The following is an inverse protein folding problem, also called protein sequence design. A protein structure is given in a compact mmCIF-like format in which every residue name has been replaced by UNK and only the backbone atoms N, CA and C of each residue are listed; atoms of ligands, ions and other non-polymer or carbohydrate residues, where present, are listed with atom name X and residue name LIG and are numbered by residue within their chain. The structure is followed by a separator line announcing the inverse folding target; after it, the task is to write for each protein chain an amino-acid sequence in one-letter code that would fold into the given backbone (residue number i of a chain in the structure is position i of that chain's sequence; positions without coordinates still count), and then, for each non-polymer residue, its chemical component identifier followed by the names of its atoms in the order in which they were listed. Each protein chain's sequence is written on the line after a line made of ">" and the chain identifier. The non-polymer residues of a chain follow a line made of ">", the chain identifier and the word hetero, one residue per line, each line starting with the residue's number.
data_IF_736898090611
#
_entry.id   IF_736898090611
#
_cell.length_a   1.000
_cell.length_b   1.000
_cell.length_c   1.000
_cell.angle_alpha   90.00
_cell.angle_beta   90.00
_cell.angle_gamma   90.00
#
_symmetry.space_group_name_H-M   'P 1'
#
loop_
_entity.id
_entity.type
_entity.pdbx_description
1 polymer ?
#
# COMPACT_ATOMS: atom_id res chain seq x y z
N UNK A 1 20.23 19.58 -27.69
CA UNK A 1 21.25 18.48 -27.09
C UNK A 1 20.33 17.51 -27.39
N UNK A 2 20.82 16.48 -27.66
CA UNK A 2 20.01 14.56 -27.18
C UNK A 2 20.78 13.73 -26.99
N UNK A 3 20.58 12.43 -26.70
CA UNK A 3 21.66 11.33 -26.50
C UNK A 3 20.53 10.19 -26.97
N UNK A 4 21.49 9.50 -28.18
CA UNK A 4 21.20 8.41 -28.72
C UNK A 4 20.62 7.25 -27.66
N UNK A 5 19.78 6.82 -27.55
CA UNK A 5 19.46 5.63 -26.67
C UNK A 5 19.22 3.91 -27.66
N UNK A 6 19.10 4.72 -29.35
CA UNK A 6 18.60 3.95 -29.78
C UNK A 6 18.79 2.26 -29.91
N UNK A 7 20.13 2.16 -28.98
CA UNK A 7 20.79 0.59 -29.38
C UNK A 7 20.15 -0.01 -28.07
N UNK A 8 19.45 0.69 -27.27
CA UNK A 8 18.80 0.20 -25.88
C UNK A 8 17.16 -0.60 -26.42
N UNK A 9 16.58 0.47 -27.39
CA UNK A 9 15.62 0.52 -27.71
C UNK A 9 14.65 1.63 -27.02
N UNK A 10 15.06 2.76 -26.91
CA UNK A 10 14.89 3.40 -25.53
C UNK A 10 14.48 5.01 -26.43
N UNK A 11 15.08 5.24 -27.62
CA UNK A 11 14.87 6.69 -28.69
C UNK A 11 15.75 7.30 -28.51
N UNK A 12 15.72 8.37 -29.25
CA UNK A 12 16.51 9.44 -28.72
C UNK A 12 16.14 11.16 -27.59
N UNK A 13 16.59 10.53 -26.28
CA UNK A 13 15.89 11.87 -25.30
C UNK A 13 16.39 13.08 -25.54
N UNK A 14 15.12 13.67 -25.87
CA UNK A 14 16.61 15.58 -25.84
C UNK A 14 16.58 16.07 -24.05
N UNK A 15 17.88 16.48 -24.31
CA UNK A 15 18.31 16.92 -23.31
C UNK A 15 18.11 18.70 -23.20
N UNK A 16 18.43 19.03 -24.53
CA UNK A 16 18.16 20.40 -24.41
C UNK A 16 16.82 21.03 -25.80
N UNK A 17 16.59 21.78 -25.56
CA UNK A 17 15.63 22.20 -26.61
C UNK A 17 16.83 23.62 -27.78
N UNK A 18 16.98 23.51 -29.03
CA UNK A 18 17.27 24.15 -29.69
C UNK A 18 16.85 25.75 -29.59
N UNK A 19 17.64 26.49 -29.99
CA UNK A 19 17.07 27.85 -29.18
C UNK A 19 16.62 28.11 -28.16
N UNK A 20 16.43 27.33 -27.07
CA UNK A 20 16.10 27.08 -25.81
C UNK A 20 17.10 28.33 -24.73
N UNK A 21 17.87 29.25 -24.75
CA UNK A 21 18.93 29.74 -24.51
C UNK A 21 19.31 29.22 -22.98
N UNK A 22 19.21 27.75 -23.11
CA UNK A 22 20.21 27.02 -21.65
C UNK A 22 18.99 26.95 -21.02
N UNK A 23 17.78 26.64 -21.13
CA UNK A 23 16.81 26.03 -20.23
C UNK A 23 16.40 25.15 -19.85
N UNK A 24 16.60 23.92 -18.79
CA UNK A 24 16.73 22.84 -18.70
C UNK A 24 15.24 21.91 -18.63
N UNK A 25 15.41 21.20 -19.39
CA UNK A 25 13.72 20.03 -19.53
C UNK A 25 13.98 18.95 -18.56
N UNK A 26 12.93 18.58 -18.23
CA UNK A 26 12.41 17.63 -17.30
C UNK A 26 13.34 16.47 -17.04
N UNK A 27 13.93 16.16 -18.06
CA UNK A 27 15.05 14.62 -18.21
C UNK A 27 16.36 15.54 -17.12
N UNK A 28 16.62 16.44 -17.60
CA UNK A 28 18.37 16.77 -17.14
C UNK A 28 17.76 17.42 -15.62
N UNK A 29 16.50 17.77 -14.97
CA UNK A 29 16.34 17.95 -13.65
C UNK A 29 16.34 16.80 -12.93
N UNK A 30 15.78 15.57 -13.46
CA UNK A 30 15.74 14.43 -12.60
C UNK A 30 16.50 14.20 -12.57
N UNK A 31 17.77 14.19 -13.70
CA UNK A 31 19.25 13.70 -12.84
C UNK A 31 19.95 14.34 -12.52
N UNK A 32 19.99 16.00 -12.48
CA UNK A 32 20.50 16.74 -11.74
C UNK A 32 20.12 16.69 -9.85
N UNK A 33 18.43 16.15 -10.02
CA UNK A 33 17.91 15.95 -8.96
C UNK A 33 18.24 14.52 -8.00
N UNK A 34 18.08 13.96 -8.54
CA UNK A 34 19.16 11.92 -7.93
C UNK A 34 20.74 12.35 -7.83
N UNK A 35 21.27 13.15 -8.36
CA UNK A 35 22.79 13.74 -8.12
C UNK A 35 23.15 14.82 -6.51
N UNK A 36 22.33 15.33 -6.40
CA UNK A 36 22.21 16.06 -5.56
C UNK A 36 21.34 15.94 -4.05
N UNK A 37 20.40 14.88 -4.48
CA UNK A 37 19.89 14.01 -3.27
C UNK A 37 21.13 13.23 -2.73
N UNK A 38 21.77 12.45 -3.79
CA UNK A 38 22.61 11.69 -2.94
C UNK A 38 23.87 12.11 -2.60
N UNK A 39 24.53 13.60 -2.75
CA UNK A 39 25.18 14.29 -2.58
C UNK A 39 24.55 14.71 -0.86
N UNK A 40 23.71 14.98 -0.95
CA UNK A 40 22.90 15.45 0.42
C UNK A 40 22.97 14.04 1.36
N UNK A 41 22.35 13.34 1.04
CA UNK A 41 21.89 12.47 2.01
C UNK A 41 22.43 10.64 1.76
N UNK A 42 23.86 10.36 0.79
CA UNK A 42 24.49 9.41 0.71
C UNK A 42 23.34 8.18 0.91
N UNK A 43 22.83 8.07 -0.21
CA UNK A 43 21.54 6.96 -0.29
C UNK A 43 21.73 5.70 -0.37
N UNK A 44 21.31 4.89 0.53
CA UNK A 44 21.76 3.30 0.01
C UNK A 44 20.32 2.84 -1.35
N UNK A 45 19.20 3.21 -1.17
CA UNK A 45 18.51 3.55 -2.13
C UNK A 45 17.26 4.48 -2.23
N UNK A 46 16.98 4.26 -3.88
CA UNK A 46 15.76 5.51 -3.79
C UNK A 46 15.09 4.99 -4.48
N UNK A 47 13.51 5.19 -3.87
CA UNK A 47 12.35 4.38 -4.68
C UNK A 47 11.23 5.66 -5.74
N UNK A 48 11.39 5.76 -7.12
CA UNK A 48 10.74 6.26 -7.64
C UNK A 48 9.50 5.97 -7.67
N UNK A 49 8.14 6.42 -7.24
CA UNK A 49 7.26 5.85 -7.35
C UNK A 49 6.24 6.95 -8.43
N UNK A 50 6.33 6.44 -9.56
CA UNK A 50 5.50 7.71 -10.41
C UNK A 50 4.76 6.63 -11.88
N UNK A 51 3.44 7.23 -12.19
CA UNK A 51 2.46 6.81 -12.79
C UNK A 51 2.87 6.14 -14.11
N UNK A 52 2.18 4.71 -14.63
CA UNK A 52 2.81 4.19 -15.58
C UNK A 52 3.30 4.91 -16.83
N UNK A 53 2.47 6.30 -16.97
CA UNK A 53 2.60 6.86 -18.42
C UNK A 53 3.90 7.63 -18.37
N UNK A 54 4.82 7.26 -17.52
CA UNK A 54 6.18 7.77 -17.49
C UNK A 54 7.36 6.33 -17.61
N UNK A 55 6.46 5.46 -17.70
CA UNK A 55 7.70 4.33 -17.92
C UNK A 55 9.04 4.65 -18.69
N UNK A 56 8.75 5.47 -20.23
CA UNK A 56 9.84 4.96 -20.69
C UNK A 56 10.45 6.38 -20.61
N UNK A 57 10.16 7.50 -19.76
CA UNK A 57 11.18 8.55 -19.26
C UNK A 57 11.61 7.84 -18.00
N UNK A 58 11.63 7.52 -17.18
CA UNK A 58 12.81 6.79 -16.43
C UNK A 58 13.52 5.26 -16.93
N UNK A 59 13.33 4.72 -17.86
CA UNK A 59 13.84 3.85 -18.40
C UNK A 59 15.15 4.67 -19.30
N UNK A 60 14.61 5.84 -19.84
CA UNK A 60 15.54 6.62 -19.87
C UNK A 60 16.70 7.37 -19.70
N UNK A 61 15.80 7.91 -18.39
CA UNK A 61 16.89 8.35 -17.25
C UNK A 61 17.94 7.40 -16.53
N UNK A 62 17.53 6.28 -16.40
CA UNK A 62 18.03 5.03 -15.58
C UNK A 62 19.54 4.41 -16.64
N UNK A 63 18.91 4.75 -17.40
CA UNK A 63 20.14 4.19 -18.54
C UNK A 63 21.00 5.71 -18.97
N UNK A 64 20.93 6.53 -18.94
CA UNK A 64 21.61 7.64 -19.13
C UNK A 64 22.39 7.32 -17.66
N UNK A 65 21.68 7.34 -16.66
CA UNK A 65 22.67 7.37 -15.30
C UNK A 65 23.87 6.37 -15.63
N UNK A 66 23.29 5.13 -15.91
CA UNK A 66 24.06 3.90 -16.12
C UNK A 66 25.30 3.88 -17.07
N UNK A 67 25.25 5.03 -17.97
CA UNK A 67 26.16 5.46 -18.93
C UNK A 67 27.35 6.34 -18.23
N UNK A 68 27.01 7.52 -17.13
CA UNK A 68 27.69 8.43 -16.44
C UNK A 68 29.03 7.34 -15.64
N UNK A 69 30.01 8.02 -16.52
CA UNK A 69 31.33 7.51 -15.85
C UNK A 69 31.31 8.13 -14.58
N UNK A 70 31.12 9.10 -14.34
CA UNK A 70 31.29 10.12 -12.94
C UNK A 70 29.80 9.96 -12.18
N UNK A 71 29.26 8.51 -12.60
CA UNK A 71 27.58 8.66 -11.40
C UNK A 71 28.40 8.31 -10.18
N UNK A 72 27.95 8.74 -9.16
CA UNK A 72 28.34 8.88 -7.52
C UNK A 72 27.65 7.75 -7.10
N UNK A 73 26.66 7.46 -7.61
CA UNK A 73 25.88 6.09 -7.52
C UNK A 73 25.77 4.75 -7.29
N UNK A 74 25.87 4.39 -8.31
CA UNK A 74 26.10 3.49 -9.33
C UNK A 74 24.42 2.75 -9.64
N UNK A 75 24.31 3.73 -10.46
CA UNK A 75 22.87 4.25 -10.71
C UNK A 75 21.70 2.79 -10.89
N UNK A 76 22.83 1.89 -11.58
CA UNK A 76 21.69 0.57 -11.81
C UNK A 76 21.59 -0.21 -10.66
N UNK A 77 22.29 -0.21 -9.61
CA UNK A 77 22.15 -1.24 -7.99
C UNK A 77 21.20 0.01 -7.18
N UNK A 78 20.91 1.33 -6.93
CA UNK A 78 21.01 2.29 -5.98
C UNK A 78 19.16 2.95 -6.61
N UNK A 79 18.73 2.96 -8.11
CA UNK A 79 17.30 3.54 -8.40
C UNK A 79 16.75 2.39 -8.79
N UNK A 80 15.04 2.27 -8.59
CA UNK A 80 14.50 1.20 -8.70
C UNK A 80 13.20 2.35 -8.71
N UNK A 81 12.30 1.61 -9.79
CA UNK A 81 11.29 2.86 -10.64
C UNK A 81 10.32 1.98 -10.27
N UNK A 82 9.13 2.12 -9.36
CA UNK A 82 7.80 1.60 -9.29
C UNK A 82 6.69 2.13 -10.01
N UNK A 83 6.29 1.61 -10.86
CA UNK A 83 4.80 2.22 -11.33
C UNK A 83 3.14 1.88 -10.98
N UNK A 84 2.26 2.76 -11.03
CA UNK A 84 1.29 1.87 -10.70
C UNK A 84 0.16 2.92 -11.91
N UNK A 85 -0.80 2.10 -12.00
CA UNK A 85 -2.17 2.48 -13.07
C UNK A 85 -2.52 3.47 -12.94
N UNK A 86 -3.88 4.01 -13.94
CA UNK A 86 -4.13 5.10 -13.88
C UNK A 86 -5.51 5.03 -13.00
N UNK A 87 -5.80 5.78 -12.03
CA UNK A 87 -7.91 5.72 -11.36
C UNK A 87 -8.35 6.85 -12.73
N UNK A 88 -9.77 6.26 -12.84
CA UNK A 88 -10.07 6.96 -13.96
C UNK A 88 -11.87 7.28 -13.01
N UNK A 89 -12.18 8.73 -12.91
CA UNK A 89 -13.35 9.16 -12.50
C UNK A 89 -13.56 9.63 -10.92
N UNK A 90 -13.77 10.67 -10.53
CA UNK A 90 -14.66 10.89 -9.35
C UNK A 90 -15.72 11.25 -9.23
N UNK A 91 -16.50 10.62 -7.93
CA UNK A 91 -18.16 11.42 -7.44
C UNK A 91 -18.25 11.11 -6.06
N UNK A 92 -18.72 11.98 -5.39
CA UNK A 92 -18.88 12.01 -4.02
C UNK A 92 -20.44 11.05 -3.24
N UNK A 93 -19.92 9.99 -2.29
CA UNK A 93 -21.03 9.87 -1.35
C UNK A 93 -22.23 10.56 -0.61
N UNK A 94 -23.09 10.58 -0.33
CA UNK A 94 -24.01 11.07 0.40
C UNK A 94 -24.12 10.74 1.86
N UNK A 95 -24.46 11.05 2.82
CA UNK A 95 -24.73 10.45 4.54
C UNK A 95 -25.90 10.74 4.67
N UNK A 96 -25.97 9.51 5.92
CA UNK A 96 -26.83 9.32 6.68
C UNK A 96 -26.35 7.88 7.33
N UNK A 97 -27.13 7.90 8.75
CA UNK A 97 -26.96 7.05 10.35
C UNK A 97 -25.68 7.44 11.06
N UNK A 98 -25.71 8.29 12.37
CA UNK A 98 -24.57 8.19 13.07
C UNK A 98 -25.36 8.95 14.54
N UNK A 99 -26.29 8.07 15.19
CA UNK A 99 -26.64 7.97 16.86
C UNK A 99 -25.83 7.74 17.91
N UNK A 100 -24.44 7.25 17.64
CA UNK A 100 -23.90 6.45 18.86
C UNK A 100 -22.87 6.42 18.45
N UNK A 101 -22.12 7.65 17.94
CA UNK A 101 -20.63 7.66 17.74
C UNK A 101 -20.16 9.25 18.73
N UNK A 102 -19.29 9.11 18.76
CA UNK A 102 -18.61 10.26 20.14
C UNK A 102 -18.06 11.56 18.46
N UNK A 103 -17.53 11.30 17.40
CA UNK A 103 -17.06 11.74 16.93
C UNK A 103 -17.46 11.52 15.45
N UNK A 104 -18.61 11.47 15.17
CA UNK A 104 -18.63 11.02 13.61
C UNK A 104 -18.29 11.36 12.35
N UNK A 105 -17.65 12.94 12.83
CA UNK A 105 -16.99 13.24 11.47
C UNK A 105 -15.73 12.47 11.50
N UNK A 106 -15.40 12.64 12.68
CA UNK A 106 -13.57 12.48 12.25
C UNK A 106 -13.54 10.55 12.31
N UNK A 107 -14.72 9.89 12.51
CA UNK A 107 -14.76 8.28 12.25
C UNK A 107 -15.59 8.11 10.67
N UNK A 108 -16.41 9.23 9.83
CA UNK A 108 -16.20 8.67 8.61
C UNK A 108 -15.39 9.35 7.85
N UNK A 109 -14.71 10.13 8.17
CA UNK A 109 -13.48 10.50 7.63
C UNK A 109 -12.39 9.09 7.55
N UNK A 110 -12.16 8.46 8.34
CA UNK A 110 -11.47 7.28 9.06
C UNK A 110 -12.00 6.40 7.84
N UNK A 111 -13.16 5.80 7.92
CA UNK A 111 -14.23 5.15 7.14
C UNK A 111 -14.07 5.41 5.30
N UNK A 112 -14.20 6.60 5.75
CA UNK A 112 -13.93 7.11 3.70
C UNK A 112 -12.86 6.91 3.34
N UNK A 113 -11.33 7.14 4.10
CA UNK A 113 -10.22 6.95 4.00
C UNK A 113 -9.50 5.83 3.78
N UNK A 114 -10.24 4.57 4.16
CA UNK A 114 -10.02 3.60 4.03
C UNK A 114 -10.48 2.71 3.19
N UNK A 115 -11.62 2.64 2.97
CA UNK A 115 -12.21 2.77 1.87
C UNK A 115 -11.68 3.22 0.43
N UNK A 116 -11.41 4.25 0.34
CA UNK A 116 -9.92 4.70 -0.94
C UNK A 116 -9.40 3.84 -0.74
N UNK A 117 -8.42 4.08 0.10
CA UNK A 117 -7.50 3.48 0.22
C UNK A 117 -6.84 1.89 0.11
N UNK A 118 -8.09 1.12 0.16
CA UNK A 118 -8.12 -0.15 0.09
C UNK A 118 -8.53 -0.81 -0.97
N UNK A 119 -9.42 -0.13 -1.79
CA UNK A 119 -9.93 -0.61 -3.20
C UNK A 119 -8.57 -0.21 -3.90
N UNK A 120 -7.76 1.18 -3.65
CA UNK A 120 -6.41 1.42 -4.53
C UNK A 120 -5.39 0.30 -4.18
N UNK A 121 -5.42 0.13 -3.44
CA UNK A 121 -4.20 -1.11 -2.65
C UNK A 121 -4.75 -2.53 -3.18
N UNK A 122 -5.99 -2.98 -3.61
CA UNK A 122 -6.25 -4.11 -3.53
C UNK A 122 -5.68 -4.91 -4.86
N UNK A 123 -5.79 -4.39 -5.99
CA UNK A 123 -5.19 -4.72 -7.62
C UNK A 123 -3.58 -4.95 -7.15
N UNK A 124 -3.05 -4.94 -7.97
CA UNK A 124 -1.69 -5.07 -8.52
C UNK A 124 -1.66 -3.51 -8.51
N UNK A 125 -0.34 -2.96 -8.58
CA UNK A 125 -0.30 -1.09 -8.79
C UNK A 125 -0.78 -1.55 -10.50
N UNK A 126 -0.11 -1.93 -11.45
CA UNK A 126 0.06 -1.76 -12.66
C UNK A 126 -1.32 -2.02 -13.58
N UNK A 127 -2.24 -2.45 -12.74
CA UNK A 127 -3.13 -2.51 -13.38
C UNK A 127 -4.15 -1.25 -12.78
N UNK A 128 -5.22 -0.61 -14.33
CA UNK A 128 -6.01 0.55 -14.26
C UNK A 128 -7.32 0.11 -13.42
N UNK A 129 -8.07 1.04 -13.22
CA UNK A 129 -9.32 1.07 -12.78
C UNK A 129 -10.37 2.08 -12.86
N UNK A 130 -11.27 1.79 -13.07
CA UNK A 130 -12.70 2.59 -12.93
C UNK A 130 -13.17 2.70 -11.06
N UNK A 131 -13.24 4.17 -11.07
CA UNK A 131 -14.14 4.47 -9.46
C UNK A 131 -14.83 4.46 -9.81
N UNK A 132 -15.43 3.33 -8.81
CA UNK A 132 -17.08 3.32 -8.54
C UNK A 132 -17.20 2.90 -6.67
N UNK A 133 -17.68 4.38 -6.20
CA UNK A 133 -18.04 4.53 -5.21
C UNK A 133 -19.11 3.21 -4.52
N UNK A 134 -20.16 2.88 -5.69
CA UNK A 134 -20.82 1.53 -5.16
C UNK A 134 -20.62 0.87 -4.49
N UNK A 135 -19.07 0.43 -4.78
CA UNK A 135 -18.69 -0.63 -4.67
C UNK A 135 -17.45 -0.31 -3.90
N UNK A 136 -17.27 0.82 -3.44
CA UNK A 136 -16.05 0.70 -2.26
C UNK A 136 -16.47 1.48 -1.37
N UNK A 137 -17.89 1.81 -1.25
CA UNK A 137 -17.97 2.11 0.36
C UNK A 137 -19.12 1.38 1.29
N UNK A 138 -19.66 0.20 0.47
CA UNK A 138 -20.38 -0.85 1.33
C UNK A 138 -19.88 -1.71 2.09
N UNK A 139 -20.25 -2.04 3.68
CA UNK A 139 -19.89 -2.43 4.75
C UNK A 139 -19.46 -4.01 4.48
N UNK A 140 -20.17 -4.08 3.11
CA UNK A 140 -20.41 -6.00 2.72
C UNK A 140 -19.33 -6.27 1.69
N UNK A 141 -18.69 -7.24 1.81
CA UNK A 141 -17.66 -7.92 0.67
C UNK A 141 -16.18 -7.42 0.72
N UNK A 142 -14.94 -7.29 0.82
CA UNK A 142 -14.02 -7.46 0.42
C UNK A 142 -13.69 -5.65 0.18
N UNK A 143 -13.78 -4.88 1.25
CA UNK A 143 -13.93 -3.01 1.38
C UNK A 143 -13.03 -2.82 2.34
N UNK A 144 -12.79 -1.43 2.21
CA UNK A 144 -12.61 -1.11 3.35
C UNK A 144 -12.82 -0.57 4.54
N UNK A 145 -14.18 -0.41 4.45
CA UNK A 145 -15.18 -0.27 5.66
C UNK A 145 -15.33 -1.67 6.49
N UNK A 146 -15.36 -2.68 5.87
CA UNK A 146 -15.49 -4.24 6.00
C UNK A 146 -14.03 -4.37 6.95
N UNK A 147 -13.16 -4.28 6.64
CA UNK A 147 -11.78 -4.34 7.41
C UNK A 147 -12.37 -3.56 8.55
N UNK A 148 -12.37 -2.33 8.68
CA UNK A 148 -13.06 -1.24 9.84
C UNK A 148 -13.51 -2.30 10.69
N UNK A 149 -15.18 -2.35 10.33
CA UNK A 149 -15.68 -3.10 11.42
C UNK A 149 -15.64 -4.33 11.95
N UNK A 150 -14.57 -4.98 11.01
CA UNK A 150 -14.20 -6.79 11.99
C UNK A 150 -13.34 -5.90 13.30
N UNK A 151 -12.12 -5.17 13.16
CA UNK A 151 -11.27 -4.29 13.81
C UNK A 151 -12.32 -3.61 14.94
N UNK A 152 -13.40 -3.39 14.79
CA UNK A 152 -13.86 -2.42 15.43
C UNK A 152 -14.75 -3.67 16.38
N UNK A 153 -15.51 -4.89 15.81
CA UNK A 153 -15.89 -5.70 16.28
C UNK A 153 -15.25 -6.44 17.50
N UNK A 154 -13.85 -6.74 17.28
CA UNK A 154 -12.99 -7.02 18.28
C UNK A 154 -12.54 -6.33 19.10
N UNK A 155 -11.81 -5.07 18.66
CA UNK A 155 -11.97 -4.24 20.32
C UNK A 155 -13.32 -4.15 20.98
N UNK A 156 -14.85 -4.31 20.19
CA UNK A 156 -15.95 -4.39 21.21
C UNK A 156 -16.07 -5.78 21.61
N UNK A 157 -15.71 -7.36 21.38
CA UNK A 157 -15.88 -7.94 22.30
C UNK A 157 -14.85 -7.54 23.30
N UNK A 158 -13.72 -7.04 23.56
CA UNK A 158 -12.64 -6.90 24.38
C UNK A 158 -13.09 -6.12 25.48
N UNK A 159 -13.92 -4.68 25.23
CA UNK A 159 -14.77 -4.35 26.28
C UNK A 159 -16.01 -5.00 26.39
N UNK A 160 -16.18 -5.59 25.89
CA UNK A 160 -17.73 -6.60 26.60
C UNK A 160 -17.10 -7.38 27.71
N UNK A 161 -16.32 -8.24 27.05
CA UNK A 161 -15.82 -9.45 28.04
C UNK A 161 -15.31 -8.64 29.16
N UNK A 162 -14.68 -7.68 29.24
CA UNK A 162 -13.69 -7.08 30.39
C UNK A 162 -15.50 -6.45 31.00
N UNK A 163 -16.32 -6.24 30.97
CA UNK A 163 -17.76 -5.41 32.08
C UNK A 163 -18.33 -6.42 32.20
N UNK A 164 -18.60 -8.07 31.33
CA UNK A 164 -19.63 -8.57 32.04
C UNK A 164 -18.89 -9.58 32.53
N UNK A 165 -17.57 -10.16 32.00
CA UNK A 165 -16.72 -11.20 32.68
C UNK A 165 -16.02 -11.18 33.58
N UNK A 166 -15.02 -9.59 33.70
CA UNK A 166 -13.99 -9.19 34.70
C UNK A 166 -12.90 -9.79 33.95
N UNK A 167 -12.55 -10.35 32.71
CA UNK A 167 -11.89 -10.98 32.31
C UNK A 167 -11.01 -9.52 31.29
N UNK A 168 -9.80 -8.75 31.78
CA UNK A 168 -9.04 -8.29 31.26
C UNK A 168 -7.65 -9.06 31.59
N UNK A 169 -7.04 -8.64 30.02
CA UNK A 169 -5.82 -9.46 29.55
C UNK A 169 -4.51 -8.37 29.97
N UNK A 170 -4.64 -8.67 31.23
CA UNK A 170 -3.04 -7.94 32.25
C UNK A 170 -1.81 -8.27 31.80
N UNK A 171 -1.79 -9.25 31.28
CA UNK A 171 -0.31 -9.88 30.93
C UNK A 171 -0.28 -11.01 29.83
N UNK A 172 0.52 -11.10 28.96
CA UNK A 172 0.75 -12.36 27.81
C UNK A 172 0.99 -13.66 28.88
N UNK A 173 1.92 -13.94 29.93
CA UNK A 173 1.40 -14.62 30.62
C UNK A 173 0.74 -15.23 31.73
N UNK A 174 -0.62 -14.67 31.26
CA UNK A 174 -2.07 -14.79 31.48
C UNK A 174 -3.07 -15.70 31.34
N UNK A 175 -2.57 -15.61 29.84
CA UNK A 175 -3.21 -16.58 28.78
C UNK A 175 -2.81 -17.82 28.44
N UNK A 176 -3.75 -18.73 28.59
CA UNK A 176 -3.49 -20.11 28.95
C UNK A 176 -3.62 -20.71 27.10
N UNK A 177 -2.40 -20.39 26.37
CA UNK A 177 -2.40 -20.77 25.10
C UNK A 177 -3.15 -22.25 24.67
N UNK A 178 -2.84 -23.17 25.85
CA UNK A 178 -4.03 -24.66 25.67
C UNK A 178 -5.00 -25.13 25.35
N UNK A 179 -5.69 -23.96 25.57
CA UNK A 179 -7.33 -23.54 25.29
C UNK A 179 -7.67 -23.56 23.93
N UNK A 180 -6.14 -23.13 23.08
CA UNK A 180 -6.14 -23.17 21.78
C UNK A 180 -6.38 -24.15 20.70
N UNK A 181 -6.13 -25.18 21.66
CA UNK A 181 -5.66 -26.29 20.51
C UNK A 181 -7.29 -27.34 20.45
N UNK A 182 -7.74 -26.98 21.30
CA UNK A 182 -9.60 -27.49 20.63
C UNK A 182 -10.25 -27.18 19.94
N UNK A 183 -10.59 -25.18 19.72
CA UNK A 183 -11.03 -24.88 18.23
C UNK A 183 -10.55 -25.69 17.22
N UNK A 184 -10.95 -25.87 15.95
CA UNK A 184 -10.11 -26.36 14.58
C UNK A 184 -9.77 -24.86 14.49
N UNK A 185 -10.43 -23.63 14.74
CA UNK A 185 -10.74 -22.35 13.63
C UNK A 185 -9.71 -21.02 14.61
N UNK A 186 -9.77 -21.38 16.12
CA UNK A 186 -8.43 -20.80 17.03
C UNK A 186 -7.21 -21.20 16.16
N UNK A 187 -7.13 -22.75 16.10
CA UNK A 187 -5.57 -22.86 15.54
C UNK A 187 -5.10 -22.07 13.96
N UNK A 188 -6.73 -22.64 12.76
CA UNK A 188 -6.41 -21.67 11.81
C UNK A 188 -5.91 -20.33 11.87
N UNK A 189 -6.62 -19.56 12.40
CA UNK A 189 -6.19 -17.96 12.95
C UNK A 189 -4.81 -18.01 13.57
N UNK A 190 -4.26 -18.74 14.09
CA UNK A 190 -3.13 -18.72 14.99
C UNK A 190 -1.89 -18.97 13.79
N UNK A 191 -2.24 -20.21 13.00
CA UNK A 191 -1.00 -20.29 11.92
C UNK A 191 -1.40 -19.44 10.90
N UNK A 192 -2.13 -18.99 10.95
CA UNK A 192 -2.29 -17.31 9.51
C UNK A 192 -1.88 -16.05 10.43
N UNK A 193 -1.86 -15.97 11.70
CA UNK A 193 -1.46 -14.73 11.89
C UNK A 193 0.53 -14.99 11.75
N UNK A 194 0.89 -15.85 11.85
CA UNK A 194 2.22 -16.66 12.08
C UNK A 194 2.96 -16.15 10.73
N UNK A 195 2.05 -16.26 9.61
CA UNK A 195 2.32 -16.14 8.29
C UNK A 195 2.79 -14.90 7.63
N UNK A 196 2.40 -13.42 8.93
CA UNK A 196 2.39 -12.12 8.59
C UNK A 196 3.95 -11.75 8.56
N UNK A 197 4.92 -12.07 9.19
CA UNK A 197 6.76 -12.01 8.47
C UNK A 197 6.37 -11.94 7.35
N UNK A 198 6.21 -13.40 6.77
CA UNK A 198 6.47 -13.25 4.94
C UNK A 198 5.91 -12.63 4.22
N UNK A 199 4.66 -12.57 4.14
CA UNK A 199 3.82 -11.13 3.70
C UNK A 199 4.36 -10.01 3.53
N UNK A 200 4.54 -9.47 5.03
CA UNK A 200 5.62 -8.38 4.60
C UNK A 200 6.83 -8.31 3.91
N UNK A 201 7.46 -9.55 4.27
CA UNK A 201 8.91 -9.64 3.37
C UNK A 201 8.20 -9.61 1.69
N UNK A 202 7.58 -9.99 1.72
CA UNK A 202 7.02 -10.47 0.11
C UNK A 202 6.85 -9.04 -0.14
N UNK A 203 5.89 -7.76 0.32
CA UNK A 203 5.24 -6.83 0.10
C UNK A 203 6.22 -5.80 0.19
N UNK A 204 7.41 -6.03 0.91
CA UNK A 204 8.72 -5.39 0.43
C UNK A 204 9.61 -5.34 -0.54
N UNK A 205 9.45 -6.67 -0.80
CA UNK A 205 10.64 -7.25 -2.04
C UNK A 205 9.77 -7.00 -3.47
N UNK A 206 8.30 -6.93 -3.43
CA UNK A 206 7.13 -7.22 -4.29
C UNK A 206 7.00 -5.54 -4.46
N UNK A 207 7.18 -4.31 -3.86
CA UNK A 207 6.23 -3.31 -3.47
C UNK A 207 4.97 -3.72 -3.78
N UNK A 208 4.41 -4.39 -3.72
CA UNK A 208 3.01 -4.82 -3.88
C UNK A 208 2.10 -4.63 -2.36
N UNK A 209 1.27 -3.73 -2.66
CA UNK A 209 0.39 -3.34 -1.03
C UNK A 209 -0.81 -4.32 -1.07
N UNK A 210 -1.39 -4.97 -2.58
CA UNK A 210 -2.48 -6.15 -2.91
C UNK A 210 -1.59 -7.39 -1.82
N UNK A 211 -0.54 -7.47 -1.49
CA UNK A 211 -0.48 -8.73 -1.10
C UNK A 211 -0.86 -8.51 0.75
N UNK A 212 -0.75 -7.31 1.33
CA UNK A 212 -0.93 -7.12 2.46
C UNK A 212 -2.38 -6.82 2.81
N UNK A 213 -3.52 -6.05 1.58
CA UNK A 213 -4.34 -6.67 1.71
C UNK A 213 -5.02 -7.63 1.74
N UNK A 214 -4.79 -8.68 1.00
CA UNK A 214 -5.27 -10.09 0.61
C UNK A 214 -5.27 -10.31 1.83
N UNK A 215 -4.07 -10.19 2.67
CA UNK A 215 -3.90 -11.27 3.82
C UNK A 215 -4.48 -10.57 4.74
N UNK A 216 -5.28 -9.38 5.13
CA UNK A 216 -6.31 -8.49 5.85
C UNK A 216 -7.20 -8.82 5.59
N UNK A 217 -7.96 -8.76 4.51
CA UNK A 217 -8.98 -9.66 4.50
C UNK A 217 -9.14 -11.43 4.49
N UNK A 218 -8.13 -12.00 4.48
CA UNK A 218 -8.33 -13.05 4.46
C UNK A 218 -8.24 -13.50 6.37
N UNK A 219 -7.73 -13.01 6.67
CA UNK A 219 -7.44 -12.73 8.25
C UNK A 219 -8.85 -12.41 8.55
N UNK A 220 -9.45 -11.72 8.56
CA UNK A 220 -10.90 -11.01 8.58
C UNK A 220 -12.34 -11.84 8.53
N UNK A 221 -11.68 -12.53 7.06
CA UNK A 221 -12.92 -14.02 6.77
C UNK A 221 -12.42 -15.07 8.12
N UNK A 222 -11.12 -15.75 8.19
CA UNK A 222 -11.11 -16.53 9.50
C UNK A 222 -11.79 -15.81 10.73
N UNK A 223 -11.88 -14.70 10.81
CA UNK A 223 -12.50 -14.17 12.22
C UNK A 223 -13.63 -14.23 11.97
N UNK A 224 -14.29 -13.27 11.03
CA UNK A 224 -16.15 -13.88 11.29
C UNK A 224 -16.31 -15.10 10.93
N UNK A 225 -15.46 -16.15 10.34
CA UNK A 225 -16.17 -17.57 10.52
C UNK A 225 -15.70 -18.17 11.64
N UNK A 226 -14.85 -17.78 12.60
CA UNK A 226 -14.67 -18.55 14.19
C UNK A 226 -15.42 -17.79 14.86
N UNK A 227 -16.03 -16.44 14.77
CA UNK A 227 -17.41 -16.04 15.52
C UNK A 227 -18.51 -16.99 15.64
N UNK A 228 -18.56 -17.86 14.72
CA UNK A 228 -20.42 -18.48 14.31
C UNK A 228 -20.13 -19.96 15.49
N UNK A 229 -18.60 -20.21 15.40
CA UNK A 229 -18.03 -21.49 15.67
C UNK A 229 -17.81 -21.77 17.12
N UNK A 230 -16.57 -20.47 17.63
CA UNK A 230 -15.66 -20.30 19.07
C UNK A 230 -17.16 -19.47 19.89
N UNK A 231 -17.87 -20.13 20.61
CA UNK A 231 -18.55 -19.19 21.88
C UNK A 231 -17.74 -19.12 22.95
N UNK A 232 -17.92 -17.47 23.19
CA UNK A 232 -16.77 -16.56 24.06
C UNK A 232 -18.17 -17.04 25.06
#
# INVERSE_FOLDING_TARGET
>A
MAIDLDEFKLGKPVLQKPGSYGSTIYMVRNIAGAIDRYHKYHFDKMLYVVGDQQNLHFSQCFKIFSSLEDCPFGASERLEYINFGRAKGMATPSPERFAAIEDPELTSDQIGMTAVKVQDMQAKRIMSYHSDWERVTPFEGDTGPYLQYTHVRLCSMERMVALEDGLVISSLDSIDTSLLLSPPKAREIVLYLATFPDVVRTALRTHEPSNLVTYCFSLAHLISSAWETIVV
#
